data_IF_277243157295
#
_entry.id   IF_277243157295
#
_cell.length_a   1.000
_cell.length_b   1.000
_cell.length_c   1.000
_cell.angle_alpha   90.00
_cell.angle_beta   90.00
_cell.angle_gamma   90.00
#
_symmetry.space_group_name_H-M   'P 1'
#
loop_
_entity.id
_entity.type
_entity.pdbx_description
1 polymer ?
#
# COMPACT_ATOMS: atom_id res chain seq x y z
N UNK A 1 -0.16 7.30 36.54
CA UNK A 1 -1.19 6.80 35.76
C UNK A 1 -1.56 5.83 36.80
N UNK A 2 -3.01 6.47 37.49
CA UNK A 2 -3.45 5.57 38.68
C UNK A 2 -3.92 4.51 37.86
N UNK A 3 -3.68 2.94 38.61
CA UNK A 3 -4.08 1.68 38.36
C UNK A 3 -5.56 1.69 38.15
N UNK A 4 -5.67 1.56 36.86
CA UNK A 4 -6.60 1.55 36.57
C UNK A 4 -7.20 0.02 36.14
N UNK A 5 -7.46 -0.52 37.46
CA UNK A 5 -7.16 -2.04 37.71
C UNK A 5 -8.84 -2.58 37.80
N UNK A 6 -9.20 -2.09 36.53
CA UNK A 6 -10.52 -2.88 35.46
C UNK A 6 -9.51 -3.85 34.79
N UNK A 7 -9.35 -5.21 34.36
CA UNK A 7 -8.77 -5.99 33.41
C UNK A 7 -9.58 -5.61 32.02
N UNK A 8 -10.76 -5.43 32.22
CA UNK A 8 -11.20 -4.85 31.21
C UNK A 8 -11.11 -4.42 30.11
N UNK A 9 -10.44 -2.68 30.93
CA UNK A 9 -10.14 -2.04 30.36
C UNK A 9 -8.58 -1.75 29.92
N UNK A 10 -8.26 -2.81 30.71
CA UNK A 10 -6.65 -3.30 30.32
C UNK A 10 -6.55 -4.06 29.26
N UNK A 11 -7.05 -4.98 29.14
CA UNK A 11 -7.10 -5.84 28.11
C UNK A 11 -7.92 -5.11 26.51
N UNK A 12 -8.76 -3.76 26.69
CA UNK A 12 -8.49 -3.26 25.55
C UNK A 12 -7.42 -2.19 25.19
N UNK A 13 -6.48 -1.24 26.01
CA UNK A 13 -5.33 -0.49 26.23
C UNK A 13 -3.83 -1.81 25.70
N UNK A 14 -4.11 -3.29 26.11
CA UNK A 14 -3.11 -3.79 26.13
C UNK A 14 -2.94 -4.40 24.20
N UNK A 15 -4.36 -4.81 23.78
CA UNK A 15 -5.10 -5.05 22.36
C UNK A 15 -4.17 -4.02 21.31
N UNK A 16 -4.32 -2.43 21.91
CA UNK A 16 -4.34 -1.33 20.98
C UNK A 16 -2.61 -1.83 21.02
N UNK A 17 -2.23 -1.76 21.90
CA UNK A 17 -0.58 -1.76 22.14
C UNK A 17 0.19 -2.79 21.31
N UNK A 18 -0.29 -3.47 21.06
CA UNK A 18 -0.25 -4.57 19.97
C UNK A 18 0.31 -3.45 18.38
N UNK A 19 -0.91 -2.80 18.01
CA UNK A 19 -0.52 -1.86 16.90
C UNK A 19 0.76 -1.17 17.03
N UNK A 20 1.11 -0.81 17.87
CA UNK A 20 2.26 0.01 18.21
C UNK A 20 3.66 -0.90 17.92
N UNK A 21 3.57 -2.37 18.28
CA UNK A 21 4.05 -3.12 18.07
C UNK A 21 4.52 -3.38 16.85
N UNK A 22 3.32 -3.86 16.18
CA UNK A 22 3.60 -3.82 14.68
C UNK A 22 4.26 -2.95 13.77
N UNK A 23 3.92 -0.89 14.08
CA UNK A 23 4.03 -0.09 13.70
C UNK A 23 5.49 0.04 14.14
N UNK A 24 5.65 -0.49 15.15
CA UNK A 24 7.42 -0.26 15.50
C UNK A 24 8.52 -1.79 14.60
N UNK A 25 7.79 -2.46 14.36
CA UNK A 25 8.47 -3.66 13.60
C UNK A 25 8.60 -2.89 12.18
N UNK A 26 7.83 -2.75 11.46
CA UNK A 26 7.54 -1.88 10.01
C UNK A 26 8.30 -1.13 10.21
N UNK A 27 8.48 0.21 11.13
CA UNK A 27 9.49 1.52 11.03
C UNK A 27 11.12 0.50 11.09
N UNK A 28 11.22 -0.46 11.60
CA UNK A 28 12.83 -0.85 11.17
C UNK A 28 12.72 -1.72 10.61
N UNK A 29 12.07 -2.41 9.70
CA UNK A 29 11.75 -3.07 8.49
C UNK A 29 12.56 -1.59 7.38
N UNK A 30 11.43 -0.56 7.66
CA UNK A 30 11.59 0.13 6.90
C UNK A 30 13.04 0.96 6.54
N UNK A 31 13.87 1.59 7.82
CA UNK A 31 15.16 1.47 8.26
C UNK A 31 16.16 0.74 7.68
N UNK A 32 16.10 -0.24 8.04
CA UNK A 32 16.87 -2.22 7.35
C UNK A 32 16.92 -2.01 5.64
N UNK A 33 15.49 -1.29 5.43
CA UNK A 33 15.57 -1.44 3.71
C UNK A 33 16.24 -0.53 3.12
N UNK A 34 16.00 0.99 3.70
CA UNK A 34 16.78 1.97 3.25
C UNK A 34 18.43 1.57 3.22
N UNK A 35 18.93 1.21 4.71
CA UNK A 35 20.40 0.70 4.70
C UNK A 35 20.88 -0.32 3.68
N UNK A 36 20.32 -1.23 3.46
CA UNK A 36 20.28 -2.26 2.64
C UNK A 36 20.47 -2.03 1.08
N UNK A 37 19.45 -0.93 0.87
CA UNK A 37 19.42 0.18 -0.91
C UNK A 37 20.96 0.92 -0.81
N UNK A 38 21.62 1.49 0.19
CA UNK A 38 22.41 2.40 0.40
C UNK A 38 23.21 1.58 0.66
N UNK A 39 23.69 0.60 0.95
CA UNK A 39 24.80 -0.88 0.93
C UNK A 39 24.89 -1.10 -0.56
N UNK A 40 23.42 -1.44 -1.46
CA UNK A 40 23.82 -2.43 -2.84
C UNK A 40 24.89 -1.10 -3.33
N UNK A 41 23.94 0.07 -3.46
CA UNK A 41 24.40 1.14 -4.69
C UNK A 41 25.85 1.69 -4.41
N UNK A 42 26.45 1.24 -2.87
CA UNK A 42 28.26 1.50 -2.97
C UNK A 42 28.49 0.30 -2.94
N UNK A 43 28.42 -1.18 -3.61
CA UNK A 43 28.94 -2.14 -3.66
C UNK A 43 29.93 -1.74 -4.81
N UNK A 44 31.09 -2.30 -5.05
CA UNK A 44 32.13 -1.86 -6.00
C UNK A 44 31.31 -2.78 -7.59
N UNK A 45 31.22 -1.94 -8.65
CA UNK A 45 30.85 -2.60 -9.78
C UNK A 45 31.53 -3.90 -10.28
N UNK A 46 31.03 -4.98 -11.14
CA UNK A 46 31.97 -6.23 -10.86
C UNK A 46 32.42 -6.09 -12.30
N UNK A 47 33.75 -6.53 -12.64
CA UNK A 47 34.30 -6.53 -13.85
C UNK A 47 32.82 -6.75 -14.85
N UNK A 48 33.22 -5.49 -16.47
CA UNK A 48 32.43 -5.93 -17.04
C UNK A 48 32.78 -6.99 -17.79
N UNK A 49 31.85 -7.86 -18.45
CA UNK A 49 32.46 -8.67 -19.47
C UNK A 49 32.03 -8.20 -21.21
N UNK A 50 32.80 -8.96 -22.58
CA UNK A 50 32.80 -8.34 -23.52
C UNK A 50 30.98 -9.26 -23.73
N UNK A 51 30.46 -8.54 -24.32
CA UNK A 51 28.67 -8.72 -25.13
C UNK A 51 29.17 -10.32 -25.47
N UNK A 52 30.19 -9.93 -26.69
CA UNK A 52 30.40 -10.48 -28.01
C UNK A 52 30.67 -11.96 -27.23
N UNK A 53 31.75 -11.88 -26.14
CA UNK A 53 31.91 -12.74 -25.65
C UNK A 53 30.88 -13.69 -25.01
N UNK A 54 30.01 -13.17 -24.58
CA UNK A 54 28.86 -13.49 -23.69
C UNK A 54 28.24 -14.41 -24.12
N UNK A 55 27.59 -13.75 -25.49
CA UNK A 55 26.42 -14.31 -26.23
C UNK A 55 26.93 -15.22 -26.94
N UNK A 56 28.67 -15.01 -27.35
CA UNK A 56 29.08 -16.73 -28.25
C UNK A 56 29.08 -17.84 -27.41
N UNK A 57 29.27 -17.46 -26.12
CA UNK A 57 29.05 -18.54 -25.09
C UNK A 57 27.93 -18.71 -24.98
N UNK A 58 26.48 -18.51 -24.96
CA UNK A 58 25.53 -19.15 -25.19
C UNK A 58 24.63 -18.41 -24.15
N UNK A 59 24.99 -17.08 -23.54
CA UNK A 59 24.54 -16.24 -22.58
C UNK A 59 23.48 -15.69 -22.88
N UNK A 60 22.35 -15.57 -22.23
CA UNK A 60 21.12 -15.34 -22.45
C UNK A 60 20.15 -14.80 -21.44
N UNK A 61 21.21 -14.41 -20.20
CA UNK A 61 20.41 -14.08 -18.85
C UNK A 61 20.66 -12.43 -19.22
N UNK A 62 19.70 -11.73 -17.58
CA UNK A 62 19.42 -10.01 -17.67
C UNK A 62 20.57 -9.93 -16.63
N UNK A 63 20.89 -8.41 -16.31
CA UNK A 63 21.28 -8.15 -15.66
C UNK A 63 22.96 -8.28 -15.32
N UNK A 64 23.77 -8.63 -16.75
CA UNK A 64 24.84 -8.97 -16.49
C UNK A 64 25.60 -7.44 -16.91
N UNK A 65 26.74 -7.45 -16.15
CA UNK A 65 27.42 -5.76 -17.22
C UNK A 65 28.27 -5.97 -17.90
N UNK A 66 27.90 -5.50 -18.52
CA UNK A 66 28.60 -5.88 -20.38
C UNK A 66 28.92 -4.62 -20.64
N UNK A 67 30.10 -4.96 -21.88
CA UNK A 67 30.49 -3.74 -22.38
C UNK A 67 30.15 -4.15 -24.27
N UNK A 68 30.06 -3.65 -25.26
CA UNK A 68 30.47 -3.45 -26.72
C UNK A 68 31.51 -2.21 -26.80
N UNK A 69 32.28 -2.53 -27.77
CA UNK A 69 33.52 -1.35 -28.87
C UNK A 69 32.49 -0.74 -29.75
N UNK A 70 31.99 -0.41 -29.65
CA UNK A 70 30.70 0.28 -30.83
C UNK A 70 32.10 1.20 -31.75
N UNK A 71 31.75 0.38 -33.28
CA UNK A 71 32.35 0.90 -34.42
C UNK A 71 31.62 1.54 -35.34
N UNK A 72 30.45 1.26 -35.55
CA UNK A 72 29.29 2.11 -36.30
C UNK A 72 28.43 2.73 -36.01
N UNK A 73 28.39 4.02 -36.69
CA UNK A 73 27.18 4.89 -35.71
C UNK A 73 25.81 4.21 -35.19
N UNK A 74 25.46 4.18 -34.63
CA UNK A 74 23.83 4.03 -34.41
C UNK A 74 22.89 4.20 -34.92
N UNK A 75 22.50 3.44 -35.46
CA UNK A 75 20.80 3.45 -36.39
C UNK A 75 19.54 3.57 -35.22
N UNK A 76 18.56 4.45 -35.63
CA UNK A 76 17.49 4.58 -34.88
C UNK A 76 16.36 3.61 -35.25
N UNK A 77 16.10 2.50 -34.63
CA UNK A 77 15.09 1.76 -35.09
C UNK A 77 13.75 1.83 -34.26
N UNK A 78 13.52 2.09 -33.30
CA UNK A 78 12.81 1.70 -32.69
C UNK A 78 12.35 3.03 -31.46
N UNK A 79 11.53 3.76 -31.39
CA UNK A 79 10.88 4.39 -30.34
C UNK A 79 9.77 4.06 -29.72
N UNK A 80 9.45 4.02 -28.20
CA UNK A 80 8.55 4.04 -27.29
C UNK A 80 7.62 5.23 -27.30
N UNK A 81 6.33 5.08 -27.47
CA UNK A 81 5.58 5.70 -27.41
C UNK A 81 4.91 5.67 -26.71
N UNK A 82 4.28 6.96 -25.16
CA UNK A 82 3.60 7.00 -23.89
C UNK A 82 2.39 7.59 -24.37
N UNK A 83 1.08 7.84 -24.48
CA UNK A 83 0.09 8.55 -24.32
C UNK A 83 0.48 9.75 -25.49
N UNK A 84 1.11 9.25 -26.76
CA UNK A 84 1.13 10.09 -28.02
C UNK A 84 1.93 11.33 -27.62
N UNK A 85 2.77 10.74 -26.99
CA UNK A 85 4.53 11.50 -26.40
C UNK A 85 5.90 10.24 -26.82
N UNK A 86 6.41 10.68 -27.55
CA UNK A 86 7.78 9.81 -27.82
C UNK A 86 8.69 9.61 -26.41
N UNK A 87 9.10 8.68 -26.17
CA UNK A 87 9.73 8.66 -25.20
C UNK A 87 11.49 9.22 -25.10
N UNK A 88 11.88 9.74 -24.60
CA UNK A 88 13.74 9.99 -25.15
C UNK A 88 14.73 9.03 -25.01
N UNK A 89 14.02 7.61 -24.28
CA UNK A 89 15.06 6.60 -24.25
C UNK A 89 14.68 5.66 -25.49
N UNK A 90 15.40 5.25 -26.47
CA UNK A 90 15.09 4.45 -27.55
C UNK A 90 16.19 3.58 -27.95
N UNK A 91 15.88 2.45 -28.75
CA UNK A 91 16.54 1.54 -29.45
C UNK A 91 17.14 1.72 -30.78
N UNK A 92 18.79 1.00 -30.36
CA UNK A 92 19.76 1.62 -32.21
C UNK A 92 20.01 0.41 -31.79
N UNK A 93 20.46 0.17 -33.13
CA UNK A 93 21.37 -1.07 -33.94
C UNK A 93 22.35 -0.19 -33.64
N UNK A 94 23.73 -1.16 -33.92
CA UNK A 94 25.13 -0.91 -34.42
C UNK A 94 25.92 -2.07 -34.17
N UNK A 95 27.19 -1.96 -35.00
CA UNK A 95 28.14 -3.22 -34.90
C UNK A 95 29.38 -2.68 -34.40
N UNK A 96 30.23 -3.78 -33.95
CA UNK A 96 31.22 -3.87 -33.81
C UNK A 96 32.62 -3.98 -35.06
N UNK A 97 33.92 -3.82 -34.75
CA UNK A 97 34.74 -4.14 -35.93
C UNK A 97 34.60 -5.18 -36.71
N UNK A 98 34.21 -6.08 -36.31
CA UNK A 98 33.92 -7.69 -36.75
C UNK A 98 32.22 -8.11 -37.19
N UNK A 99 32.05 -6.79 -37.53
CA UNK A 99 30.52 -6.69 -37.86
C UNK A 99 29.10 -7.50 -37.41
N UNK A 100 29.77 -7.82 -35.82
CA UNK A 100 28.56 -8.22 -35.33
C UNK A 100 27.63 -7.35 -34.62
N UNK A 101 26.39 -7.54 -34.80
CA UNK A 101 24.72 -6.48 -34.67
C UNK A 101 24.67 -6.44 -33.08
N UNK A 102 24.42 -5.39 -33.00
CA UNK A 102 23.83 -5.27 -31.43
C UNK A 102 22.93 -4.55 -30.98
N UNK A 103 22.00 -4.61 -30.11
CA UNK A 103 20.77 -3.97 -29.80
C UNK A 103 21.02 -2.48 -28.69
N UNK A 104 21.45 -1.65 -28.93
CA UNK A 104 21.47 -0.67 -27.65
C UNK A 104 20.18 -0.33 -27.44
N UNK A 105 19.80 -0.44 -25.93
CA UNK A 105 18.80 1.02 -24.87
C UNK A 105 19.36 1.83 -24.77
N UNK A 106 19.29 3.10 -25.41
CA UNK A 106 19.92 4.74 -24.85
C UNK A 106 19.25 5.81 -24.82
N UNK A 107 19.58 6.99 -24.16
CA UNK A 107 18.89 8.01 -24.54
C UNK A 107 19.60 8.66 -25.45
N UNK A 108 19.74 10.37 -25.71
CA UNK A 108 20.08 11.06 -26.80
C UNK A 108 21.67 11.89 -26.22
N UNK A 109 21.36 11.85 -25.16
CA UNK A 109 22.83 12.19 -24.54
C UNK A 109 23.82 10.82 -25.13
N UNK A 110 23.43 9.99 -24.71
CA UNK A 110 24.87 8.89 -25.09
C UNK A 110 24.74 8.31 -26.69
N UNK A 111 23.75 8.37 -27.01
CA UNK A 111 23.68 8.53 -29.06
C UNK A 111 24.35 9.54 -29.50
N UNK A 112 24.13 10.93 -28.75
CA UNK A 112 25.18 11.89 -29.06
C UNK A 112 26.83 11.64 -29.20
N UNK A 113 27.07 10.93 -28.14
CA UNK A 113 28.48 10.42 -27.87
C UNK A 113 29.26 9.56 -28.74
N UNK A 114 27.83 8.38 -29.43
CA UNK A 114 29.05 7.29 -30.06
C UNK A 114 27.82 7.76 -31.79
N UNK A 115 27.46 9.00 -31.85
CA UNK A 115 27.05 9.50 -33.40
C UNK A 115 28.27 10.44 -33.99
N UNK A 116 29.51 10.09 -33.76
CA UNK A 116 30.66 10.74 -34.39
C UNK A 116 31.61 10.15 -35.36
N UNK A 117 31.94 10.50 -36.54
CA UNK A 117 32.71 10.38 -37.68
C UNK A 117 34.03 9.54 -37.55
N UNK A 118 34.38 9.94 -36.51
CA UNK A 118 35.95 8.74 -36.23
C UNK A 118 35.71 7.68 -35.23
N UNK A 119 34.50 7.39 -35.17
CA UNK A 119 34.21 6.23 -34.78
C UNK A 119 34.10 4.91 -35.49
N UNK A 120 34.26 4.57 -36.38
CA UNK A 120 35.05 3.83 -37.34
C UNK A 120 36.55 3.09 -37.02
N UNK A 121 37.17 4.73 -37.08
CA UNK A 121 38.70 4.32 -36.89
C UNK A 121 38.87 3.94 -34.89
N UNK A 122 38.17 4.68 -33.96
CA UNK A 122 38.28 4.80 -33.18
C UNK A 122 36.99 4.58 -32.04
N UNK A 123 36.72 3.00 -31.88
CA UNK A 123 36.13 2.62 -31.26
C UNK A 123 35.54 3.29 -30.23
N UNK A 124 34.06 3.19 -29.45
CA UNK A 124 34.05 3.76 -28.05
C UNK A 124 33.24 2.43 -27.44
N UNK A 125 33.93 2.67 -26.35
CA UNK A 125 33.40 1.24 -25.62
C UNK A 125 31.98 1.85 -24.71
N UNK A 126 31.17 0.90 -25.25
CA UNK A 126 30.04 1.73 -24.18
C UNK A 126 29.60 0.45 -23.35
N UNK A 127 29.25 0.89 -21.47
CA UNK A 127 28.84 -0.26 -20.63
C UNK A 127 27.16 -0.17 -20.30
N UNK A 128 27.12 -1.15 -20.05
CA UNK A 128 25.48 -1.30 -19.92
C UNK A 128 24.98 -2.72 -19.05
N UNK A 129 23.89 -2.89 -18.80
CA UNK A 129 23.81 -4.29 -17.84
C UNK A 129 22.43 -5.11 -19.51
N UNK A 130 22.99 -6.18 -19.47
CA UNK A 130 21.97 -7.38 -20.27
C UNK A 130 20.47 -7.48 -19.80
N UNK A 131 19.62 -6.85 -21.06
CA UNK A 131 18.62 -7.46 -21.06
C UNK A 131 18.12 -8.03 -22.17
N UNK A 132 16.82 -9.09 -22.02
CA UNK A 132 15.91 -9.67 -22.87
C UNK A 132 15.82 -9.00 -24.05
N UNK A 133 15.62 -9.19 -25.39
CA UNK A 133 15.10 -8.47 -26.09
C UNK A 133 14.00 -8.86 -26.47
N UNK A 134 12.76 -8.04 -26.04
CA UNK A 134 11.17 -8.24 -26.50
C UNK A 134 10.85 -9.04 -28.11
N UNK A 135 9.72 -9.58 -27.68
CA UNK A 135 9.42 -10.13 -29.26
C UNK A 135 9.06 -8.54 -30.12
N UNK A 136 8.28 -8.13 -30.15
CA UNK A 136 7.98 -6.89 -30.73
C UNK A 136 9.40 -6.16 -31.00
N UNK A 137 10.35 -5.38 -29.87
CA UNK A 137 11.70 -5.11 -30.67
C UNK A 137 12.70 -6.37 -31.11
N UNK A 138 12.14 -7.33 -31.36
CA UNK A 138 13.23 -8.59 -32.37
C UNK A 138 12.31 -8.18 -33.73
N UNK A 139 10.95 -7.92 -33.66
CA UNK A 139 10.68 -8.14 -35.20
C UNK A 139 10.80 -6.63 -35.66
N UNK A 140 10.63 -5.57 -35.04
CA UNK A 140 11.12 -4.10 -35.34
C UNK A 140 12.96 -4.40 -36.36
N UNK A 141 13.89 -5.25 -35.01
CA UNK A 141 15.63 -5.48 -35.63
C UNK A 141 15.28 -5.93 -36.86
N UNK A 142 14.70 -7.06 -37.66
CA UNK A 142 14.17 -7.46 -38.55
C UNK A 142 14.38 -6.93 -39.91
N UNK A 143 13.30 -6.07 -39.65
CA UNK A 143 12.45 -5.67 -40.68
C UNK A 143 13.54 -4.47 -41.00
N UNK A 144 13.93 -3.46 -40.03
CA UNK A 144 14.92 -2.13 -40.26
C UNK A 144 16.13 -2.62 -40.88
N UNK A 145 16.64 -3.70 -39.81
CA UNK A 145 18.24 -4.22 -41.10
C UNK A 145 17.52 -4.99 -42.27
N UNK A 146 17.06 -5.67 -42.59
CA UNK A 146 16.86 -5.64 -43.79
C UNK A 146 16.10 -4.65 -44.98
N UNK A 147 15.26 -3.72 -44.34
CA UNK A 147 14.98 -2.47 -45.05
C UNK A 147 16.87 -2.26 -45.16
N UNK A 148 17.72 -1.83 -44.65
CA UNK A 148 18.81 -1.15 -44.81
C UNK A 148 19.70 -1.55 -45.23
N UNK A 149 19.62 -3.54 -45.58
CA UNK A 149 20.42 -4.23 -46.98
C UNK A 149 19.76 -4.42 -48.11
N UNK A 150 18.94 -3.47 -48.00
CA UNK A 150 17.71 -4.03 -49.09
C UNK A 150 17.82 -6.03 -49.78
N UNK A 151 17.66 -6.23 -48.28
CA UNK A 151 17.44 -7.97 -49.16
C UNK A 151 17.24 -8.68 -47.45
N UNK A 152 16.70 -9.50 -47.78
CA UNK A 152 16.01 -10.49 -46.52
C UNK A 152 17.46 -11.60 -46.07
N UNK A 153 17.75 -10.92 -45.07
CA UNK A 153 19.40 -11.19 -44.72
C UNK A 153 18.98 -11.91 -42.88
N UNK A 154 18.55 -11.14 -42.50
CA UNK A 154 18.40 -11.48 -41.44
C UNK A 154 16.52 -11.96 -40.95
N UNK A 155 16.15 -13.35 -40.41
CA UNK A 155 14.93 -13.87 -40.10
C UNK A 155 14.80 -14.29 -38.81
N UNK A 156 13.95 -14.70 -37.86
CA UNK A 156 13.64 -15.23 -36.74
C UNK A 156 14.32 -16.21 -36.72
N UNK A 157 14.43 -17.35 -37.35
CA UNK A 157 15.93 -18.42 -37.07
C UNK A 157 17.16 -18.63 -36.76
N UNK A 158 17.68 -17.06 -37.59
CA UNK A 158 18.87 -16.78 -37.96
C UNK A 158 19.38 -15.92 -36.53
N UNK A 159 18.18 -14.86 -36.06
CA UNK A 159 18.59 -13.82 -35.35
C UNK A 159 19.30 -14.48 -34.11
N UNK A 160 19.09 -15.68 -33.73
CA UNK A 160 20.26 -15.71 -32.35
C UNK A 160 21.72 -15.72 -32.40
N UNK A 161 21.49 -15.71 -33.61
CA UNK A 161 23.20 -15.92 -34.53
C UNK A 161 24.03 -14.75 -35.01
N UNK A 162 23.05 -14.11 -35.71
CA UNK A 162 23.63 -12.30 -35.70
C UNK A 162 23.34 -11.35 -34.67
N UNK A 163 22.50 -11.66 -33.94
CA UNK A 163 22.18 -10.86 -32.61
C UNK A 163 22.14 -10.77 -31.89
N UNK A 164 21.62 -11.97 -30.98
CA UNK A 164 21.96 -12.75 -29.85
C UNK A 164 20.08 -12.69 -29.19
N UNK A 165 20.22 -12.86 -27.78
CA UNK A 165 18.88 -12.71 -27.25
C UNK A 165 18.68 -11.42 -26.37
N UNK A 166 19.60 -11.33 -26.49
CA UNK A 166 19.89 -9.94 -25.02
C UNK A 166 20.37 -8.24 -25.80
N UNK A 167 19.89 -7.24 -25.16
CA UNK A 167 20.21 -5.91 -25.80
C UNK A 167 21.02 -5.43 -24.58
N UNK A 168 21.74 -4.61 -24.92
CA UNK A 168 22.61 -3.54 -23.71
C UNK A 168 22.13 -2.30 -23.46
N UNK A 169 21.51 -2.32 -22.07
CA UNK A 169 20.77 -1.37 -21.79
C UNK A 169 21.86 -0.41 -20.54
N UNK A 170 22.19 0.75 -21.76
CA UNK A 170 23.05 1.32 -20.66
C UNK A 170 22.67 2.66 -19.72
N UNK A 171 20.89 2.52 -19.43
CA UNK A 171 20.32 3.11 -18.73
C UNK A 171 20.00 2.34 -17.47
N UNK A 172 20.23 1.59 -17.49
CA UNK A 172 19.58 0.49 -15.76
C UNK A 172 21.02 0.35 -14.84
N UNK A 173 20.87 1.06 -13.91
CA UNK A 173 22.08 0.88 -12.88
C UNK A 173 22.60 -0.93 -12.88
N UNK A 174 23.77 -0.30 -12.42
CA UNK A 174 24.57 -2.45 -12.42
C UNK A 174 24.27 -2.55 -10.90
N UNK A 175 23.79 -1.72 -10.40
CA UNK A 175 23.68 -1.98 -8.74
C UNK A 175 22.11 -1.26 -8.05
N UNK A 176 20.83 -2.19 -8.98
CA UNK A 176 19.88 -1.37 -8.63
C UNK A 176 19.25 -1.90 -7.34
N UNK A 177 18.95 -0.88 -6.63
CA UNK A 177 18.03 -0.75 -5.13
C UNK A 177 16.72 -0.44 -5.27
N UNK A 178 16.53 -0.26 -6.30
CA UNK A 178 14.72 0.68 -6.60
C UNK A 178 13.90 -0.64 -5.74
N UNK A 179 14.41 -1.84 -5.69
CA UNK A 179 13.25 -3.04 -5.10
C UNK A 179 13.75 -2.44 -3.26
N UNK A 180 14.59 -2.38 -2.76
CA UNK A 180 14.92 -1.79 -1.40
C UNK A 180 13.84 -0.65 -1.28
N UNK A 181 14.20 0.48 -2.02
CA UNK A 181 13.40 1.78 -1.48
C UNK A 181 11.63 1.71 -2.00
N UNK A 182 11.72 0.76 -2.90
CA UNK A 182 9.85 0.83 -3.23
C UNK A 182 9.45 -0.32 -1.69
N UNK A 183 10.00 -1.09 -1.37
CA UNK A 183 9.66 -1.82 -0.21
C UNK A 183 9.78 -0.96 1.31
N UNK A 184 10.61 -0.14 0.96
CA UNK A 184 11.05 0.83 2.13
C UNK A 184 9.67 2.35 2.22
N UNK A 185 9.28 2.46 0.96
CA UNK A 185 8.35 3.23 1.39
C UNK A 185 6.92 2.85 1.05
N UNK A 186 6.49 1.41 1.00
CA UNK A 186 5.53 0.85 1.44
C UNK A 186 5.35 0.49 2.63
N UNK A 187 6.56 -0.04 3.56
CA UNK A 187 6.51 -0.44 4.78
C UNK A 187 6.59 1.40 5.77
N UNK A 188 6.94 1.92 5.24
CA UNK A 188 6.96 3.41 5.76
C UNK A 188 5.86 4.03 5.79
N UNK A 189 5.03 4.08 5.42
CA UNK A 189 3.59 4.82 4.82
C UNK A 189 2.50 3.50 5.90
N UNK A 190 2.51 2.31 5.83
CA UNK A 190 2.15 1.23 6.56
C UNK A 190 2.07 1.61 8.44
N UNK A 191 3.46 1.96 8.54
CA UNK A 191 4.18 2.19 9.86
C UNK A 191 3.56 3.94 10.24
N UNK A 192 3.55 4.78 9.18
CA UNK A 192 2.77 6.14 9.45
C UNK A 192 1.24 5.75 9.92
N UNK A 193 0.57 5.30 9.05
CA UNK A 193 -1.16 4.42 9.01
C UNK A 193 -1.34 3.55 10.60
N UNK A 194 -0.61 3.22 11.13
CA UNK A 194 -0.29 2.02 12.29
C UNK A 194 -0.12 2.80 13.53
N UNK A 195 0.68 3.60 13.13
CA UNK A 195 1.15 5.02 14.57
C UNK A 195 -0.06 5.89 15.01
N UNK A 196 -0.63 6.75 13.11
CA UNK A 196 -1.67 7.10 13.39
C UNK A 196 -3.12 6.97 13.62
N UNK A 197 -3.60 5.65 13.58
CA UNK A 197 -4.43 4.85 14.48
C UNK A 197 -4.25 4.63 15.42
N UNK A 198 -2.78 3.99 16.31
CA UNK A 198 -2.99 4.09 17.53
C UNK A 198 -2.98 4.86 18.29
N UNK A 199 -2.05 6.23 17.91
CA UNK A 199 -2.28 7.23 18.64
C UNK A 199 -3.85 8.14 19.15
N UNK A 200 -4.35 7.97 17.53
CA UNK A 200 -5.98 8.51 17.51
C UNK A 200 -7.01 7.58 18.71
N UNK A 201 -6.49 6.28 18.48
CA UNK A 201 -7.43 5.12 19.82
C UNK A 201 -7.23 5.92 20.98
N UNK A 202 -5.59 5.82 21.17
CA UNK A 202 -4.96 6.02 22.76
C UNK A 202 -5.63 7.59 23.47
N UNK A 203 -5.77 8.81 22.41
CA UNK A 203 -6.11 10.28 22.51
C UNK A 203 -7.29 9.78 23.06
N UNK A 204 -8.45 9.36 22.21
CA UNK A 204 -9.64 9.32 22.75
C UNK A 204 -10.01 8.36 23.54
N UNK A 205 -9.45 7.30 23.99
CA UNK A 205 -9.65 6.62 25.31
C UNK A 205 -9.29 7.50 26.39
N UNK A 206 -8.21 7.81 26.59
CA UNK A 206 -7.71 8.66 27.83
C UNK A 206 -8.48 9.77 27.64
N UNK A 207 -9.07 10.39 27.14
CA UNK A 207 -10.09 11.40 26.94
C UNK A 207 -11.97 11.18 27.20
N UNK A 208 -11.76 9.66 26.64
CA UNK A 208 -13.46 9.02 27.64
C UNK A 208 -13.42 8.65 28.93
N UNK A 209 -12.23 8.06 29.40
CA UNK A 209 -12.07 7.86 30.51
C UNK A 209 -11.33 8.76 31.92
N UNK A 210 -10.77 9.85 31.47
CA UNK A 210 -10.89 11.46 32.44
C UNK A 210 -11.92 11.90 32.39
N UNK A 211 -13.10 11.72 31.81
CA UNK A 211 -15.02 12.69 31.69
C UNK A 211 -15.40 11.48 32.87
N UNK A 212 -15.00 10.60 33.15
CA UNK A 212 -16.09 9.21 34.41
C UNK A 212 -14.81 9.31 35.57
N UNK A 213 -15.63 9.53 36.83
CA UNK A 213 -15.10 9.59 38.21
C UNK A 213 -14.45 8.34 38.78
N UNK A 214 -13.62 7.57 39.04
CA UNK A 214 -13.00 6.61 39.19
C UNK A 214 -13.84 5.53 40.04
N UNK A 215 -14.82 5.75 40.87
CA UNK A 215 -15.71 5.02 41.55
C UNK A 215 -16.77 4.34 40.40
N UNK A 216 -17.27 5.50 39.58
CA UNK A 216 -17.88 5.40 38.62
C UNK A 216 -17.58 3.61 37.86
N UNK A 217 -16.26 3.83 37.19
CA UNK A 217 -15.33 3.44 36.19
C UNK A 217 -15.01 2.30 37.60
N UNK A 218 -15.23 1.60 38.17
CA UNK A 218 -15.12 0.44 39.14
C UNK A 218 -15.82 -0.16 39.31
N UNK A 219 -17.30 0.74 39.39
CA UNK A 219 -19.01 0.51 39.61
C UNK A 219 -19.05 -0.44 37.96
N UNK A 220 -18.73 0.43 37.02
CA UNK A 220 -18.75 -0.11 35.25
C UNK A 220 -17.99 -1.27 35.06
N UNK A 221 -17.12 -1.54 35.40
CA UNK A 221 -15.98 -2.56 35.89
C UNK A 221 -16.51 -3.88 36.29
N UNK A 222 -17.28 -3.62 37.46
CA UNK A 222 -17.79 -4.77 38.50
C UNK A 222 -18.90 -5.15 37.77
N UNK A 223 -19.67 -4.36 37.05
CA UNK A 223 -21.08 -5.33 36.60
C UNK A 223 -21.03 -6.03 35.55
N UNK A 224 -19.59 -5.35 34.15
CA UNK A 224 -19.49 -6.19 33.12
C UNK A 224 -18.67 -7.36 33.87
N UNK A 225 -18.32 -7.94 35.16
CA UNK A 225 -17.40 -8.96 35.67
C UNK A 225 -18.63 -9.88 35.99
N UNK A 226 -19.32 -9.33 36.88
CA UNK A 226 -21.03 -9.94 37.48
C UNK A 226 -21.73 -10.56 36.40
N UNK A 227 -22.09 -10.15 35.67
CA UNK A 227 -23.11 -10.69 34.85
C UNK A 227 -22.04 -11.57 33.56
N UNK A 228 -22.05 -12.99 34.06
CA UNK A 228 -21.74 -14.35 33.25
C UNK A 228 -22.49 -14.26 32.14
N UNK A 229 -23.24 -13.66 31.64
CA UNK A 229 -24.37 -14.21 30.43
C UNK A 229 -24.77 -13.09 29.53
N UNK A 230 -23.62 -12.33 29.45
CA UNK A 230 -23.40 -10.88 28.77
C UNK A 230 -23.41 -11.74 27.23
N UNK A 231 -24.78 -11.93 26.18
CA UNK A 231 -25.20 -11.89 24.80
C UNK A 231 -24.33 -11.36 23.90
N UNK A 232 -23.61 -10.06 24.14
CA UNK A 232 -22.67 -9.16 23.19
C UNK A 232 -21.24 -9.52 23.29
N UNK A 233 -21.15 -10.12 24.53
CA UNK A 233 -19.47 -10.43 24.92
C UNK A 233 -18.75 -10.97 24.13
N UNK A 234 -18.31 -11.35 22.46
CA UNK A 234 -17.89 -11.96 21.82
C UNK A 234 -17.48 -10.47 20.65
N UNK A 235 -18.56 -9.02 20.98
CA UNK A 235 -18.40 -7.54 20.40
C UNK A 235 -17.75 -6.89 21.52
N UNK A 236 -17.51 -7.45 22.46
CA UNK A 236 -17.25 -6.82 23.43
C UNK A 236 -18.04 -5.34 23.88
N UNK A 237 -19.65 -5.56 23.78
CA UNK A 237 -20.32 -4.50 23.76
C UNK A 237 -21.18 -5.13 25.15
N UNK A 238 -21.75 -4.24 25.75
CA UNK A 238 -22.05 -4.32 27.15
C UNK A 238 -23.43 -3.65 27.42
N UNK A 239 -24.45 -3.97 27.33
CA UNK A 239 -25.51 -3.33 28.25
C UNK A 239 -25.75 -3.42 29.49
N UNK A 240 -25.35 -2.18 30.60
CA UNK A 240 -25.41 -2.74 31.88
C UNK A 240 -26.32 -1.79 32.67
N UNK A 241 -26.88 -1.40 33.43
CA UNK A 241 -28.29 -0.85 34.29
C UNK A 241 -28.30 0.47 34.02
N UNK A 242 -27.15 1.37 34.06
CA UNK A 242 -27.20 2.46 33.62
C UNK A 242 -26.43 3.32 32.31
N UNK A 243 -25.82 1.84 31.75
CA UNK A 243 -24.40 2.69 30.99
C UNK A 243 -24.51 2.16 29.68
N UNK A 244 -24.50 2.15 28.72
CA UNK A 244 -24.22 1.04 27.49
C UNK A 244 -22.15 1.80 27.45
N UNK A 245 -21.95 0.34 27.38
CA UNK A 245 -19.92 -0.19 26.71
C UNK A 245 -19.55 -0.54 26.11
N UNK A 246 -19.04 -0.28 24.81
CA UNK A 246 -18.05 -0.27 23.81
C UNK A 246 -16.43 -0.77 24.55
N UNK A 247 -16.22 -1.45 24.35
CA UNK A 247 -14.52 -2.32 24.36
C UNK A 247 -13.98 -2.73 22.91
N UNK A 248 -14.62 -2.56 21.84
CA UNK A 248 -14.24 -3.00 20.71
C UNK A 248 -12.72 -2.41 20.32
N UNK A 249 -12.76 -1.55 20.29
CA UNK A 249 -11.96 -0.54 19.38
C UNK A 249 -11.22 0.94 20.28
N UNK A 250 -12.84 1.41 20.39
CA UNK A 250 -12.86 2.49 21.05
C UNK A 250 -13.01 2.49 22.54
N UNK A 251 -12.94 2.72 23.54
CA UNK A 251 -13.57 3.00 24.94
C UNK A 251 -15.10 3.84 24.45
N UNK A 252 -15.84 3.39 24.75
CA UNK A 252 -17.38 4.53 24.55
C UNK A 252 -17.93 3.93 25.79
N UNK A 253 -18.42 4.53 26.70
CA UNK A 253 -19.48 4.45 27.50
C UNK A 253 -20.04 5.61 27.31
N UNK A 254 -21.56 5.52 27.61
CA UNK A 254 -22.99 6.03 27.57
C UNK A 254 -23.84 5.98 28.41
N UNK A 255 -24.52 7.01 29.18
CA UNK A 255 -25.71 6.90 29.89
C UNK A 255 -27.02 6.98 29.48
N UNK A 256 -27.67 5.81 29.14
CA UNK A 256 -29.08 5.62 28.31
C UNK A 256 -29.33 7.08 28.02
N UNK A 257 -29.92 8.04 29.38
CA UNK A 257 -30.26 9.31 29.57
C UNK A 257 -29.76 10.30 28.15
N UNK A 258 -28.58 9.61 27.83
CA UNK A 258 -27.68 10.52 27.05
C UNK A 258 -27.72 10.58 25.58
N UNK A 259 -28.11 9.37 25.54
CA UNK A 259 -28.61 8.72 23.75
C UNK A 259 -29.96 9.42 23.14
N UNK A 260 -29.73 10.08 22.05
CA UNK A 260 -30.80 10.62 21.75
C UNK A 260 -31.17 9.93 20.18
N UNK A 261 -30.40 9.10 19.54
CA UNK A 261 -30.88 8.82 18.55
C UNK A 261 -29.80 7.39 18.22
N UNK A 262 -30.25 6.32 18.05
CA UNK A 262 -29.50 5.24 17.56
C UNK A 262 -30.43 4.37 16.28
N UNK A 263 -29.16 4.19 15.54
CA UNK A 263 -30.07 3.26 13.96
C UNK A 263 -28.53 2.09 13.59
N UNK A 264 -28.78 1.13 12.80
CA UNK A 264 -28.47 0.59 11.94
C UNK A 264 -27.35 1.17 11.03
N UNK A 265 -26.37 0.68 10.50
CA UNK A 265 -25.47 1.32 9.60
C UNK A 265 -24.67 0.21 8.92
N UNK A 266 -24.61 0.56 7.66
CA UNK A 266 -23.92 -0.55 6.84
C UNK A 266 -22.92 0.45 6.36
N UNK A 267 -21.60 0.29 6.48
CA UNK A 267 -20.53 0.84 5.47
C UNK A 267 -20.26 -0.04 4.34
N UNK A 268 -20.26 -0.12 2.83
CA UNK A 268 -20.34 -0.80 1.61
C UNK A 268 -19.26 -0.03 0.88
N UNK A 269 -18.38 -0.74 -0.05
CA UNK A 269 -17.31 -0.80 -0.97
C UNK A 269 -17.04 -1.34 -2.19
N UNK A 270 -17.47 -0.81 -2.91
CA UNK A 270 -17.94 -1.68 -4.35
C UNK A 270 -18.94 -2.42 -4.49
N UNK A 271 -19.77 -2.36 -3.68
CA UNK A 271 -20.97 -3.42 -3.27
C UNK A 271 -20.76 -4.37 -2.45
N UNK A 272 -19.78 -4.47 -1.49
CA UNK A 272 -18.87 -5.34 -0.54
C UNK A 272 -19.34 -4.46 0.74
N UNK A 273 -20.41 -5.70 1.27
CA UNK A 273 -20.14 -5.04 3.15
C UNK A 273 -18.62 -5.13 3.77
N UNK A 274 -18.40 -3.83 4.36
CA UNK A 274 -16.95 -3.87 5.10
C UNK A 274 -17.30 -3.94 6.49
N UNK A 275 -18.42 -2.95 6.66
CA UNK A 275 -18.83 -2.87 8.44
C UNK A 275 -20.23 -2.74 8.43
N UNK A 276 -20.82 -3.62 9.33
CA UNK A 276 -21.93 -3.25 10.30
C UNK A 276 -21.87 -2.66 11.63
N UNK A 277 -22.46 -1.83 12.29
CA UNK A 277 -22.54 -1.57 12.95
C UNK A 277 -24.18 -0.55 13.52
N UNK A 278 -24.26 -0.40 15.33
CA UNK A 278 -24.76 0.46 15.10
C UNK A 278 -24.27 2.15 15.57
N UNK A 279 -24.72 2.97 14.88
CA UNK A 279 -24.65 4.52 15.02
C UNK A 279 -25.52 5.05 16.33
N UNK A 280 -24.87 5.70 17.27
CA UNK A 280 -25.63 6.19 18.54
C UNK A 280 -25.01 7.98 18.26
N UNK A 281 -25.80 8.85 18.53
CA UNK A 281 -26.07 10.52 18.34
C UNK A 281 -26.43 10.56 20.11
N UNK A 282 -25.76 11.49 20.63
CA UNK A 282 -25.67 11.67 22.30
C UNK A 282 -26.23 13.94 22.00
N UNK A 283 -26.58 13.92 23.10
CA UNK A 283 -27.26 14.93 23.90
C UNK A 283 -26.10 16.28 23.43
N UNK A 284 -24.64 15.84 23.32
CA UNK A 284 -23.69 17.03 22.44
C UNK A 284 -23.64 16.92 20.90
N UNK A 285 -24.30 16.12 20.26
CA UNK A 285 -24.32 16.03 18.94
C UNK A 285 -23.37 14.95 18.62
N UNK A 286 -22.12 14.54 19.59
CA UNK A 286 -21.32 13.50 19.12
C UNK A 286 -21.94 12.14 18.74
N UNK A 287 -21.31 11.44 17.74
CA UNK A 287 -21.49 10.12 16.84
C UNK A 287 -20.62 9.20 17.27
N UNK A 288 -20.79 7.96 17.53
CA UNK A 288 -20.49 7.10 17.82
C UNK A 288 -20.75 5.63 17.17
N UNK A 289 -19.74 4.78 17.22
CA UNK A 289 -20.15 3.69 15.81
C UNK A 289 -20.16 2.46 17.46
N UNK A 290 -20.85 1.71 17.67
CA UNK A 290 -20.66 0.88 19.28
C UNK A 290 -21.12 -1.05 18.30
N UNK A 291 -21.12 -1.81 18.76
CA UNK A 291 -21.60 -3.12 18.56
C UNK A 291 -20.99 -3.45 17.31
N UNK A 292 -19.85 -3.06 16.69
CA UNK A 292 -19.81 -3.81 15.52
C UNK A 292 -19.60 -5.12 15.06
N UNK A 293 -20.55 -6.08 14.31
CA UNK A 293 -20.23 -7.20 13.88
C UNK A 293 -19.38 -7.43 13.15
N UNK A 294 -18.76 -8.92 13.48
CA UNK A 294 -18.13 -9.33 12.16
C UNK A 294 -18.76 -9.83 11.23
N UNK A 295 -17.98 -9.29 10.05
CA UNK A 295 -18.52 -9.95 8.45
C UNK A 295 -19.26 -11.33 7.62
N UNK A 296 -18.71 -12.16 8.81
CA UNK A 296 -19.01 -13.58 8.61
C UNK A 296 -20.04 -14.34 9.82
N UNK A 297 -20.61 -13.43 10.59
CA UNK A 297 -21.70 -13.67 11.50
C UNK A 297 -23.09 -13.42 10.26
N UNK A 298 -23.68 -14.83 10.63
CA UNK A 298 -24.79 -15.03 10.16
C UNK A 298 -25.40 -14.11 10.53
N UNK A 299 -25.91 -14.04 11.85
CA UNK A 299 -26.74 -13.20 12.78
C UNK A 299 -26.88 -12.26 13.23
N UNK A 300 -25.70 -11.57 13.01
CA UNK A 300 -25.71 -10.17 12.64
C UNK A 300 -26.90 -9.15 12.71
N UNK A 301 -27.95 -9.05 11.80
CA UNK A 301 -28.75 -8.48 11.89
C UNK A 301 -29.96 -8.64 12.75
N UNK A 302 -30.17 -9.64 13.53
CA UNK A 302 -30.82 -10.06 14.61
C UNK A 302 -30.21 -9.49 15.98
N UNK A 303 -28.92 -9.73 15.96
CA UNK A 303 -28.01 -9.24 16.83
C UNK A 303 -28.22 -8.00 17.05
N UNK A 304 -28.34 -7.10 15.52
CA UNK A 304 -28.53 -5.18 15.84
C UNK A 304 -29.70 -5.02 16.45
N UNK A 305 -31.20 -5.20 15.92
CA UNK A 305 -32.21 -5.35 15.82
C UNK A 305 -32.77 -5.79 17.54
N UNK A 306 -32.05 -6.71 18.46
CA UNK A 306 -32.08 -6.94 19.37
C UNK A 306 -31.76 -6.07 20.61
N UNK A 307 -30.26 -5.64 19.72
CA UNK A 307 -29.90 -4.19 21.10
C UNK A 307 -30.65 -2.92 20.84
N UNK A 308 -31.14 -2.74 19.67
CA UNK A 308 -31.89 -0.98 19.27
C UNK A 308 -33.19 -1.72 19.93
N UNK A 309 -34.05 -3.40 20.35
CA UNK A 309 -34.92 -2.93 20.77
C UNK A 309 -34.33 -2.70 22.79
N UNK A 310 -33.38 -3.25 23.04
CA UNK A 310 -33.11 -3.28 24.27
C UNK A 310 -32.44 -1.55 24.84
N UNK A 311 -32.12 -0.86 23.99
CA UNK A 311 -31.81 0.47 23.79
C UNK A 311 -33.14 1.14 24.00
N UNK A 312 -34.21 0.64 23.37
CA UNK A 312 -35.48 1.52 23.06
C UNK A 312 -35.95 1.21 25.05
N UNK A 313 -35.93 -0.01 25.33
CA UNK A 313 -36.70 -0.35 26.34
C UNK A 313 -36.09 0.72 27.89
N UNK A 314 -34.55 0.43 27.87
CA UNK A 314 -33.89 1.63 28.61
C UNK A 314 -34.00 3.17 28.46
N UNK A 315 -34.50 3.35 27.23
CA UNK A 315 -34.57 4.98 26.68
C UNK A 315 -35.60 5.04 25.92
N UNK A 316 -37.06 5.21 26.48
CA UNK A 316 -38.42 5.12 25.54
C UNK A 316 -37.87 6.27 24.95
N UNK A 317 -37.19 7.57 25.17
CA UNK A 317 -37.10 8.69 24.52
C UNK A 317 -36.60 8.66 23.33
N UNK A 318 -36.13 7.41 23.15
CA UNK A 318 -34.42 7.32 22.27
C UNK A 318 -35.55 7.13 20.37
N UNK A 319 -34.93 7.99 19.88
CA UNK A 319 -35.38 7.77 18.35
C UNK A 319 -34.28 6.89 17.94
N UNK A 320 -35.35 5.87 17.08
CA UNK A 320 -34.76 4.76 16.22
C UNK A 320 -34.65 4.74 15.13
N UNK A 321 -34.24 4.15 14.49
CA UNK A 321 -33.90 4.17 12.68
C UNK A 321 -32.98 5.48 12.42
N UNK A 322 -33.02 5.04 11.12
CA UNK A 322 -32.26 6.14 9.70
C UNK A 322 -33.23 6.50 9.08
N UNK A 323 -33.97 7.65 9.00
CA UNK A 323 -34.78 8.77 7.78
C UNK A 323 -34.66 10.20 8.47
N UNK A 324 -34.77 10.63 6.84
CA UNK A 324 -34.60 11.96 7.10
C UNK A 324 -35.54 13.34 8.05
N UNK A 325 -36.26 12.70 8.23
CA UNK A 325 -37.65 13.30 9.38
C UNK A 325 -36.59 13.09 10.64
N UNK A 326 -36.24 11.22 10.65
CA UNK A 326 -36.12 11.47 12.41
C UNK A 326 -34.45 12.35 12.53
N UNK A 327 -33.30 12.63 11.20
CA UNK A 327 -32.65 12.91 11.30
C UNK A 327 -32.84 14.80 11.78
N UNK A 328 -34.02 15.15 10.93
CA UNK A 328 -34.27 16.40 11.31
C UNK A 328 -34.96 16.56 13.13
N UNK A 329 -35.62 15.49 13.23
CA UNK A 329 -36.08 15.33 14.72
C UNK A 329 -34.98 15.56 15.73
N UNK A 330 -34.22 14.92 15.48
CA UNK A 330 -33.15 14.38 16.94
C UNK A 330 -32.06 16.13 16.46
N UNK A 331 -32.01 16.64 15.32
CA UNK A 331 -31.25 17.85 15.43
C UNK A 331 -32.12 19.19 16.34
N UNK A 332 -33.69 19.22 15.89
CA UNK A 332 -34.36 19.87 17.00
C UNK A 332 -34.29 19.88 18.47
N UNK A 333 -33.54 18.37 18.72
CA UNK A 333 -33.77 18.08 20.25
C UNK A 333 -32.37 18.57 20.53
N UNK A 334 -31.63 18.14 19.92
CA UNK A 334 -29.72 18.40 20.43
C UNK A 334 -29.69 20.21 20.30
N UNK A 335 -30.71 20.96 19.57
CA UNK A 335 -30.73 22.37 19.57
C UNK A 335 -31.46 22.56 21.01
N UNK A 336 -32.91 22.08 21.58
CA UNK A 336 -32.96 22.23 22.93
C UNK A 336 -32.60 21.51 24.05
N UNK A 337 -31.62 20.88 24.01
CA UNK A 337 -30.21 20.65 24.94
C UNK A 337 -29.33 21.43 25.16
N UNK A 338 -29.01 22.29 24.13
CA UNK A 338 -28.10 23.43 24.11
C UNK A 338 -28.28 24.85 24.43
N UNK A 339 -29.56 24.93 24.65
CA UNK A 339 -30.54 26.15 25.34
C UNK A 339 -30.84 26.22 26.81
N UNK A 340 -30.62 24.97 27.41
CA UNK A 340 -30.65 24.72 28.45
C UNK A 340 -29.35 24.41 29.15
#
# INVERSE_FOLDING_TARGET
MKNLNSEAFEKNIKRNHNLLIVGIILLLLTIALVYFGIQNEKKPLPTPVSLREYINNGGNSEDVYSYIDVSIKPYLFAVYEKNGIEESNRYYLTMDKENYLYVIYMNNNKFEELNVDSINENPIRTLGITKKIPSDIKKLVIESYNDLMEEEYLTFDNFKEYVGLVYLDTLSPVNDSSFYYLGAILSGIFTFLLITIYTTIIVKNKKTLKKISHEELEKIAAEIYQDKNIPYEKMKFYLLKDNLVDLESNIVILKYSDILWAYPFEQRYNGLLINKCIKIVDINNKMYSVANTKLLDKNKDNILEEILSKLKEKNPEIVLGFTKEKKNQVKEKVKSFKKK
#
